data_IF_338539846194
#
_entry.id   IF_338539846194
#
_cell.length_a   1.000
_cell.length_b   1.000
_cell.length_c   1.000
_cell.angle_alpha   90.00
_cell.angle_beta   90.00
_cell.angle_gamma   90.00
#
_symmetry.space_group_name_H-M   'P 1'
#
loop_
_entity.id
_entity.type
_entity.pdbx_description
1 polymer ?
#
# COMPACT_ATOMS: atom_id res chain seq x y z
N UNK A 1 12.45 19.52 -0.09
CA UNK A 1 13.52 19.09 0.32
C UNK A 1 14.36 19.48 1.55
N UNK A 2 14.07 19.13 2.44
CA UNK A 2 14.98 19.46 3.58
C UNK A 2 16.21 19.32 3.84
N UNK A 3 16.95 20.74 3.67
CA UNK A 3 18.12 21.24 3.71
C UNK A 3 19.32 20.25 5.44
N UNK A 4 19.39 18.79 4.84
CA UNK A 4 20.32 18.38 5.93
C UNK A 4 21.43 19.07 5.40
N UNK A 5 22.15 19.60 6.43
CA UNK A 5 23.68 20.20 6.39
C UNK A 5 24.75 18.78 6.44
N UNK A 6 25.47 19.39 5.38
CA UNK A 6 26.36 18.04 5.33
C UNK A 6 27.54 17.63 5.65
N UNK A 7 27.75 18.34 6.96
CA UNK A 7 28.62 18.58 7.91
C UNK A 7 28.24 18.15 9.46
N UNK A 8 26.38 17.68 9.39
CA UNK A 8 25.77 16.91 10.26
C UNK A 8 25.82 15.26 10.31
N UNK A 9 26.24 15.06 8.91
CA UNK A 9 26.26 13.71 8.09
C UNK A 9 27.80 13.48 8.95
N UNK A 10 28.57 14.09 8.55
CA UNK A 10 29.92 13.64 8.87
C UNK A 10 30.34 13.64 10.42
N UNK A 11 29.88 13.69 11.26
CA UNK A 11 29.64 13.46 12.40
C UNK A 11 28.53 12.19 13.05
N UNK A 12 28.48 12.09 12.10
CA UNK A 12 27.13 10.67 12.75
C UNK A 12 28.00 9.47 12.94
N UNK A 13 27.26 9.05 14.23
CA UNK A 13 28.12 7.78 15.15
C UNK A 13 27.93 6.80 14.46
N UNK A 14 27.69 6.14 13.07
CA UNK A 14 27.83 5.17 12.72
C UNK A 14 27.93 5.15 11.33
N UNK A 15 28.63 3.77 10.74
CA UNK A 15 28.51 3.84 9.04
C UNK A 15 27.01 3.50 8.50
N UNK A 16 27.16 3.57 7.35
CA UNK A 16 25.85 3.06 6.44
C UNK A 16 25.94 1.45 6.43
N UNK A 17 27.02 0.42 6.46
CA UNK A 17 26.98 -0.54 7.35
C UNK A 17 26.18 -1.06 8.27
N UNK A 18 26.98 -0.20 9.21
CA UNK A 18 26.36 -0.64 10.63
C UNK A 18 24.98 -0.31 10.72
N UNK A 19 24.32 0.82 10.09
CA UNK A 19 22.86 1.23 9.96
C UNK A 19 22.01 0.27 9.49
N UNK A 20 22.42 -0.44 8.40
CA UNK A 20 22.08 -1.56 7.53
C UNK A 20 21.93 -2.55 8.38
N UNK A 21 22.95 -3.15 9.25
CA UNK A 21 23.17 -4.18 10.39
C UNK A 21 21.93 -4.19 11.29
N UNK A 22 21.84 -2.75 12.04
CA UNK A 22 20.95 -2.38 13.02
C UNK A 22 19.40 -2.43 12.62
N UNK A 23 19.16 -1.94 11.31
CA UNK A 23 18.05 -1.93 10.38
C UNK A 23 17.03 -3.33 10.56
N UNK A 24 17.91 -4.49 9.67
CA UNK A 24 18.25 -5.79 9.63
C UNK A 24 17.61 -6.80 10.67
N UNK A 25 18.45 -6.10 11.68
CA UNK A 25 18.20 -6.67 13.22
C UNK A 25 17.14 -6.63 13.76
N UNK A 26 16.72 -4.84 13.20
CA UNK A 26 14.99 -4.77 13.88
C UNK A 26 14.51 -5.51 12.83
N UNK A 27 14.42 -5.16 11.87
CA UNK A 27 13.14 -5.93 10.91
C UNK A 27 13.11 -7.82 11.17
N UNK A 28 14.14 -8.49 11.78
CA UNK A 28 14.24 -9.89 11.89
C UNK A 28 12.70 -9.96 12.67
N UNK A 29 12.23 -9.75 13.15
CA UNK A 29 11.03 -9.91 14.30
C UNK A 29 9.64 -10.30 13.05
N UNK A 30 9.35 -11.53 13.16
CA UNK A 30 8.38 -11.59 12.02
C UNK A 30 7.03 -11.31 11.97
N UNK A 31 6.63 -10.72 13.50
CA UNK A 31 5.11 -10.55 14.24
C UNK A 31 5.34 -9.16 14.28
N UNK A 32 6.02 -8.08 13.20
CA UNK A 32 5.54 -6.43 13.07
C UNK A 32 5.07 -6.58 11.88
N UNK A 33 3.81 -5.55 11.52
CA UNK A 33 3.17 -4.81 10.40
C UNK A 33 4.26 -3.92 10.75
N UNK A 34 4.46 -3.36 9.08
CA UNK A 34 5.28 -2.22 8.48
C UNK A 34 4.05 -1.22 7.81
N UNK A 35 3.56 0.05 9.01
CA UNK A 35 2.99 0.64 7.78
C UNK A 35 4.31 1.51 7.38
N UNK A 36 3.60 2.25 6.11
CA UNK A 36 3.58 3.49 5.18
C UNK A 36 2.83 4.25 4.43
N UNK A 37 3.43 5.23 3.98
CA UNK A 37 2.51 6.48 3.05
C UNK A 37 3.44 6.60 1.64
N UNK A 38 3.01 5.50 0.70
CA UNK A 38 3.17 5.63 -0.60
C UNK A 38 4.67 4.66 -0.62
N UNK A 39 5.16 3.80 0.01
CA UNK A 39 6.23 3.59 0.71
C UNK A 39 6.64 1.93 -0.38
N UNK A 40 5.42 1.64 -0.38
CA UNK A 40 5.47 0.44 -1.70
C UNK A 40 6.69 0.60 -2.88
N UNK A 41 5.81 2.31 -3.55
CA UNK A 41 6.60 2.59 -4.31
C UNK A 41 7.95 3.44 -4.35
N UNK A 42 8.30 3.74 -2.99
CA UNK A 42 9.72 4.66 -3.03
C UNK A 42 10.51 4.05 -1.91
N UNK A 43 9.67 3.76 -0.24
CA UNK A 43 10.81 3.59 0.71
C UNK A 43 11.42 2.21 0.53
N UNK A 44 10.54 1.45 0.24
CA UNK A 44 11.13 -0.20 -0.15
C UNK A 44 11.85 -0.37 -1.12
N UNK A 45 11.99 0.62 -1.97
CA UNK A 45 12.54 0.62 -3.17
C UNK A 45 13.96 1.09 -2.92
N UNK A 46 14.32 2.12 -1.90
CA UNK A 46 15.64 2.71 -1.23
C UNK A 46 16.03 1.80 -0.07
N UNK A 47 15.14 1.19 0.25
CA UNK A 47 15.62 0.10 1.73
C UNK A 47 16.22 -1.14 1.25
N UNK A 48 16.14 -1.42 -0.27
CA UNK A 48 15.97 -2.71 -1.01
C UNK A 48 18.08 -2.34 -1.69
N UNK A 49 17.77 -0.91 -1.89
CA UNK A 49 19.14 -0.25 -2.50
C UNK A 49 19.93 -0.17 -1.41
N UNK A 50 19.48 -0.35 -0.63
CA UNK A 50 20.58 0.18 0.48
C UNK A 50 21.24 -0.79 1.57
N UNK A 51 20.34 -1.92 1.50
CA UNK A 51 20.22 -3.04 2.09
C UNK A 51 21.33 -3.90 1.19
N UNK A 52 21.36 -3.78 -0.47
CA UNK A 52 22.18 -4.29 -1.47
C UNK A 52 23.66 -3.55 -1.50
N UNK A 53 23.88 -2.59 -0.96
CA UNK A 53 25.08 -1.79 -1.19
C UNK A 53 25.47 -1.76 0.22
N UNK A 54 25.02 -2.09 0.78
CA UNK A 54 25.51 -2.46 2.35
C UNK A 54 25.56 -4.27 2.32
N UNK A 55 25.66 -4.73 1.57
CA UNK A 55 26.06 -6.70 1.50
C UNK A 55 25.10 -7.16 2.69
N UNK A 56 23.87 -6.68 2.16
CA UNK A 56 22.70 -7.40 3.31
C UNK A 56 21.86 -7.41 2.61
N UNK A 57 20.95 -8.65 2.57
CA UNK A 57 20.01 -9.59 2.18
C UNK A 57 18.59 -8.25 1.50
N UNK A 58 18.58 -7.67 0.43
CA UNK A 58 17.61 -6.53 -0.28
C UNK A 58 15.88 -7.19 0.15
N UNK A 59 15.94 -8.09 0.15
CA UNK A 59 14.09 -8.47 0.22
C UNK A 59 13.90 -8.55 2.29
N UNK A 60 14.77 -8.05 2.49
CA UNK A 60 14.21 -8.29 4.68
C UNK A 60 13.19 -7.58 4.72
N UNK A 61 12.52 -7.13 4.06
CA UNK A 61 10.98 -6.19 4.34
C UNK A 61 9.98 -7.07 3.86
N UNK A 62 10.45 -8.05 3.12
CA UNK A 62 9.54 -8.94 1.89
C UNK A 62 9.66 -10.61 2.33
N UNK A 63 10.33 -10.55 3.60
CA UNK A 63 10.58 -12.08 3.48
C UNK A 63 9.22 -12.87 4.92
N UNK A 64 9.08 -14.32 5.32
CA UNK A 64 8.97 -14.74 6.27
C UNK A 64 7.15 -14.07 6.91
N UNK A 65 6.29 -14.07 5.70
CA UNK A 65 4.66 -14.00 6.57
C UNK A 65 4.87 -12.15 6.85
N UNK A 66 6.25 -11.13 6.63
CA UNK A 66 5.52 -9.78 6.96
C UNK A 66 4.72 -9.15 6.05
N UNK A 67 3.96 -8.64 6.70
CA UNK A 67 3.59 -7.84 6.49
C UNK A 67 3.29 -5.97 6.22
N UNK A 68 2.40 -5.96 4.97
CA UNK A 68 3.51 -4.00 4.83
C UNK A 68 1.78 -3.58 4.35
N UNK A 69 1.67 -2.42 5.36
CA UNK A 69 0.23 -1.59 5.07
C UNK A 69 0.64 -0.59 4.41
N UNK A 70 0.52 0.02 3.16
CA UNK A 70 0.68 1.06 2.18
C UNK A 70 -0.63 1.69 3.03
N UNK A 71 -0.57 2.91 3.65
CA UNK A 71 -1.62 4.10 4.16
C UNK A 71 -2.58 4.30 2.56
N UNK A 72 -1.65 4.61 1.42
CA UNK A 72 -2.25 5.35 0.42
C UNK A 72 -2.61 4.47 -0.04
N UNK A 73 -2.81 2.90 -0.17
CA UNK A 73 -3.60 2.47 -0.69
C UNK A 73 -4.90 2.02 -0.13
N UNK A 74 -4.76 1.97 1.53
CA UNK A 74 -5.79 2.11 2.54
C UNK A 74 -6.98 3.34 1.99
N UNK A 75 -6.58 4.65 1.85
CA UNK A 75 -6.87 5.63 1.37
C UNK A 75 -7.41 6.16 0.13
N UNK A 76 -7.15 5.18 -1.06
CA UNK A 76 -8.18 4.57 -2.01
C UNK A 76 -9.40 4.12 -1.69
N UNK A 77 -9.61 3.27 -0.97
CA UNK A 77 -10.52 2.16 0.01
C UNK A 77 -11.31 2.88 0.54
N UNK A 78 -10.73 3.74 1.63
CA UNK A 78 -11.48 4.97 2.55
C UNK A 78 -11.98 6.13 1.73
N UNK A 79 -11.36 6.41 0.28
CA UNK A 79 -12.11 6.94 -0.84
C UNK A 79 -13.54 7.25 -1.21
N UNK A 80 -13.63 5.54 -1.41
CA UNK A 80 -14.45 5.15 -2.46
C UNK A 80 -15.62 4.21 -1.68
N UNK A 81 -15.10 3.84 -0.13
CA UNK A 81 -16.32 3.09 0.49
C UNK A 81 -16.69 3.64 1.81
N UNK A 82 -15.64 4.67 2.04
CA UNK A 82 -15.90 4.62 3.28
C UNK A 82 -16.71 6.63 3.51
N UNK A 83 -17.57 7.36 4.35
CA UNK A 83 -17.53 8.47 4.49
C UNK A 83 -16.78 9.24 5.94
N UNK A 84 -16.56 8.05 6.77
CA UNK A 84 -16.19 8.28 7.80
C UNK A 84 -14.27 8.96 7.78
N UNK A 85 -14.17 9.19 6.57
CA UNK A 85 -12.65 9.58 6.59
C UNK A 85 -12.78 11.16 5.54
N UNK A 86 -12.33 12.15 6.54
CA UNK A 86 -12.64 13.60 5.72
C UNK A 86 -11.33 14.00 4.49
N UNK A 87 -11.40 14.51 3.45
CA UNK A 87 -10.69 14.34 2.19
C UNK A 87 -10.54 16.25 1.75
N UNK A 88 -9.73 17.25 1.52
CA UNK A 88 -9.40 18.09 0.74
C UNK A 88 -9.88 17.89 -0.23
N UNK A 89 -11.28 19.06 -0.75
CA UNK A 89 -10.89 18.80 -2.51
C UNK A 89 -9.82 19.77 -2.77
N UNK A 90 -9.36 18.91 -3.95
CA UNK A 90 -8.22 20.01 -4.87
C UNK A 90 -8.65 20.82 -6.09
N UNK A 91 -7.92 21.64 -6.45
CA UNK A 91 -8.35 22.70 -7.47
C UNK A 91 -9.41 22.33 -8.83
N UNK A 92 -9.44 20.66 -8.51
CA UNK A 92 -9.89 19.55 -10.09
C UNK A 92 -10.90 19.12 -9.26
N UNK A 93 -11.56 19.44 -7.88
CA UNK A 93 -12.96 18.62 -7.94
C UNK A 93 -12.68 17.06 -7.64
N UNK A 94 -11.10 16.74 -7.03
CA UNK A 94 -11.21 15.67 -6.61
C UNK A 94 -10.21 15.44 -5.44
N UNK A 95 -10.89 14.49 -4.55
CA UNK A 95 -10.48 14.45 -2.99
C UNK A 95 -9.07 13.92 -3.02
N UNK A 96 -8.18 14.75 -2.49
CA UNK A 96 -7.17 14.77 -2.41
C UNK A 96 -6.05 13.62 -1.80
N UNK A 97 -5.14 12.89 -1.98
CA UNK A 97 -4.79 11.59 -1.42
C UNK A 97 -3.17 11.57 -0.73
N UNK A 98 -3.41 13.19 -0.30
CA UNK A 98 -1.69 13.21 -0.15
C UNK A 98 -1.71 13.14 1.45
N UNK A 99 -0.79 12.58 2.33
CA UNK A 99 -1.06 12.05 3.62
C UNK A 99 -1.01 13.70 4.00
N UNK A 100 -0.71 14.49 4.18
CA UNK A 100 -0.83 16.32 4.77
C UNK A 100 -2.01 16.47 4.41
N UNK A 101 -2.72 16.06 3.38
CA UNK A 101 -4.16 16.91 2.99
C UNK A 101 -5.10 16.32 3.99
N UNK A 102 -4.67 14.82 3.76
CA UNK A 102 -5.48 13.76 5.01
C UNK A 102 -5.35 14.00 6.26
N UNK A 103 -4.48 14.59 6.60
CA UNK A 103 -3.87 14.55 7.92
C UNK A 103 -5.29 16.07 8.53
N UNK A 104 -5.04 16.89 8.10
CA UNK A 104 -5.38 18.54 7.98
C UNK A 104 -6.78 18.40 7.55
N UNK A 105 -7.31 17.70 6.93
CA UNK A 105 -8.75 17.32 7.07
C UNK A 105 -9.64 16.27 7.83
N UNK A 106 -8.91 16.18 8.82
CA UNK A 106 -9.29 15.31 10.52
C UNK A 106 -8.60 15.93 10.97
N UNK A 107 -8.52 17.04 11.41
CA UNK A 107 -7.78 17.81 12.39
C UNK A 107 -6.39 17.12 13.27
N UNK A 108 -5.66 16.65 12.60
CA UNK A 108 -4.44 15.91 12.50
C UNK A 108 -3.21 17.57 12.33
N UNK A 109 -2.59 17.42 13.31
CA UNK A 109 -1.58 18.15 13.09
C UNK A 109 -0.50 17.76 12.45
N UNK A 110 0.48 18.29 11.44
CA UNK A 110 1.11 18.10 10.64
C UNK A 110 2.91 18.17 10.87
N UNK A 111 2.79 19.46 11.80
CA UNK A 111 4.12 19.58 12.43
C UNK A 111 4.81 20.69 11.20
N UNK A 112 6.06 20.70 11.26
CA UNK A 112 7.03 20.85 10.40
C UNK A 112 6.90 20.24 9.01
N UNK A 113 6.42 20.22 7.97
CA UNK A 113 6.00 19.15 6.98
C UNK A 113 7.52 19.41 6.44
N UNK A 114 7.53 18.30 5.71
CA UNK A 114 9.27 17.66 5.32
C UNK A 114 10.05 17.43 6.17
N UNK A 115 10.18 17.14 7.34
CA UNK A 115 10.80 16.60 8.28
C UNK A 115 10.47 14.90 8.60
N UNK A 116 11.40 13.95 7.94
CA UNK A 116 11.22 12.51 8.49
C UNK A 116 10.55 12.31 9.63
N UNK A 117 10.62 12.94 10.68
CA UNK A 117 10.26 12.64 11.96
C UNK A 117 8.90 13.14 12.07
N UNK A 118 8.77 14.17 11.43
CA UNK A 118 7.13 14.60 11.80
C UNK A 118 6.03 13.91 10.54
N UNK A 119 7.05 13.83 9.50
CA UNK A 119 6.32 12.87 8.33
C UNK A 119 5.72 11.30 9.10
N UNK A 120 6.38 11.01 9.87
CA UNK A 120 6.39 9.72 10.23
C UNK A 120 5.27 9.89 11.85
N UNK A 121 5.42 11.14 12.22
CA UNK A 121 4.30 11.27 13.55
C UNK A 121 2.89 11.22 12.55
N UNK A 122 3.07 12.28 11.71
CA UNK A 122 1.66 12.40 10.87
C UNK A 122 0.93 10.71 10.65
N UNK A 123 2.23 10.40 9.59
CA UNK A 123 1.94 8.55 9.41
C UNK A 123 0.93 7.41 10.64
N UNK A 124 1.93 8.00 11.68
CA UNK A 124 1.30 7.37 12.99
C UNK A 124 -0.33 7.65 13.38
N UNK A 125 -0.22 9.17 13.24
CA UNK A 125 -1.56 9.53 13.66
C UNK A 125 -2.93 9.37 12.60
N UNK A 126 -2.20 8.94 10.80
CA UNK A 126 -3.36 8.60 10.28
C UNK A 126 -3.55 6.86 10.31
N UNK A 127 -2.51 6.62 10.84
CA UNK A 127 -2.91 4.47 11.38
C UNK A 127 -3.57 4.78 12.21
N UNK A 128 -3.38 5.30 13.19
CA UNK A 128 -4.55 5.90 14.69
C UNK A 128 -5.99 6.04 14.00
N UNK A 129 -6.41 7.34 13.41
CA UNK A 129 -7.81 7.11 12.73
C UNK A 129 -7.89 6.50 11.87
N UNK A 130 -7.34 5.69 11.04
CA UNK A 130 -7.81 4.49 9.90
C UNK A 130 -8.73 3.23 10.90
N UNK A 131 -7.43 3.27 12.02
CA UNK A 131 -8.08 1.86 12.76
C UNK A 131 -9.23 2.58 13.85
N UNK A 132 -9.83 3.39 14.34
CA UNK A 132 -10.63 4.01 15.00
C UNK A 132 -11.62 3.95 14.08
N UNK A 133 -11.62 4.76 12.02
CA UNK A 133 -12.80 5.01 12.04
C UNK A 133 -13.07 4.04 10.61
N UNK A 134 -12.07 3.43 10.30
CA UNK A 134 -12.28 2.28 9.12
C UNK A 134 -11.46 0.92 9.30
N UNK A 135 -11.77 0.23 10.84
CA UNK A 135 -11.00 -0.99 10.77
C UNK A 135 -10.88 -1.99 10.19
N UNK A 136 -12.23 -2.25 9.06
CA UNK A 136 -11.88 -3.09 8.07
C UNK A 136 -11.45 -2.92 7.20
N UNK A 137 -11.18 -1.97 6.75
CA UNK A 137 -10.03 -1.49 5.64
C UNK A 137 -8.88 -1.46 6.30
N UNK A 138 -8.37 -1.62 7.01
CA UNK A 138 -7.16 -2.14 7.94
C UNK A 138 -6.78 -3.03 7.92
N UNK A 139 -7.65 -3.83 8.54
CA UNK A 139 -7.51 -5.14 8.66
C UNK A 139 -7.75 -6.14 7.22
N UNK A 140 -8.53 -5.52 6.07
CA UNK A 140 -8.25 -6.21 4.79
C UNK A 140 -7.05 -5.95 4.39
N UNK A 141 -6.59 -4.46 4.69
CA UNK A 141 -4.85 -4.36 3.82
C UNK A 141 -3.77 -5.08 4.72
N UNK A 142 -4.04 -5.51 6.51
CA UNK A 142 -3.06 -6.69 7.08
C UNK A 142 -3.14 -7.80 6.41
N UNK A 143 -4.66 -8.46 6.10
CA UNK A 143 -4.73 -9.97 5.66
C UNK A 143 -4.28 -9.70 3.77
N UNK A 144 -4.39 -8.65 3.18
CA UNK A 144 -3.63 -8.54 1.80
C UNK A 144 -2.29 -7.96 1.95
N UNK A 145 -1.74 -7.80 3.16
CA UNK A 145 -0.26 -7.12 3.06
C UNK A 145 1.00 -7.91 2.52
N UNK A 146 0.43 -9.46 2.50
CA UNK A 146 1.28 -10.32 1.46
C UNK A 146 0.73 -11.05 0.29
N UNK A 147 1.45 -10.81 -0.80
CA UNK A 147 1.71 -11.17 -2.08
C UNK A 147 0.76 -12.52 -1.85
N UNK A 148 1.11 -14.01 -1.21
CA UNK A 148 0.14 -14.91 -1.28
C UNK A 148 -0.98 -15.29 -0.42
N UNK A 149 -1.18 -13.98 0.72
CA UNK A 149 -2.30 -13.90 1.45
C UNK A 149 -3.39 -13.40 0.03
N UNK A 150 -3.18 -12.15 -0.12
CA UNK A 150 -3.73 -11.40 -1.23
C UNK A 150 -4.18 -12.35 -2.63
N UNK A 151 -3.17 -13.03 -3.15
CA UNK A 151 -3.64 -14.09 -4.17
C UNK A 151 -4.52 -15.20 -3.74
N UNK A 152 -4.45 -15.56 -2.47
CA UNK A 152 -5.72 -16.75 -2.16
C UNK A 152 -6.75 -16.54 -1.31
N UNK A 153 -6.62 -14.89 -1.33
CA UNK A 153 -8.09 -14.20 -0.47
C UNK A 153 -8.94 -13.71 -2.09
N UNK A 154 -8.29 -13.49 -2.80
CA UNK A 154 -8.63 -13.03 -4.18
C UNK A 154 -9.36 -14.44 -4.87
N UNK A 155 -9.25 -15.37 -4.51
CA UNK A 155 -9.54 -16.72 -5.62
C UNK A 155 -10.71 -17.21 -4.72
N UNK A 156 -10.67 -16.85 -3.34
CA UNK A 156 -11.36 -17.94 -2.30
C UNK A 156 -12.62 -17.04 -2.79
N UNK A 157 -12.44 -15.72 -2.19
CA UNK A 157 -14.67 -14.99 -2.37
C UNK A 157 -15.06 -14.94 -3.83
N UNK A 158 -15.84 -14.57 -3.84
CA UNK A 158 -17.14 -14.89 -4.53
C UNK A 158 -16.86 -13.36 -5.18
N UNK A 159 -16.83 -12.52 -4.72
CA UNK A 159 -16.35 -10.93 -5.35
C UNK A 159 -15.75 -10.43 -4.34
N UNK A 160 -15.41 -9.20 -4.93
CA UNK A 160 -14.28 -8.48 -3.96
C UNK A 160 -14.61 -6.76 -4.42
N UNK A 161 -14.23 -5.88 -3.46
CA UNK A 161 -14.06 -4.49 -4.18
C UNK A 161 -12.71 -4.20 -3.98
N UNK A 162 -12.56 -3.82 -5.31
CA UNK A 162 -10.89 -3.00 -5.66
C UNK A 162 -10.73 -1.49 -5.98
N UNK A 163 -10.26 -1.23 -5.32
CA UNK A 163 -9.83 0.33 -5.50
C UNK A 163 -8.47 0.89 -5.80
N UNK A 164 -8.16 1.46 -6.38
CA UNK A 164 -7.02 2.37 -7.07
C UNK A 164 -7.16 3.77 -7.54
N UNK A 165 -6.14 4.21 -7.97
CA UNK A 165 -5.74 5.68 -7.77
C UNK A 165 -6.56 6.50 -9.01
N UNK A 166 -7.34 5.93 -9.84
CA UNK A 166 -8.58 6.25 -10.94
C UNK A 166 -9.93 5.98 -10.89
N UNK A 167 -10.01 4.47 -9.73
CA UNK A 167 -11.45 4.07 -9.97
C UNK A 167 -11.14 2.98 -8.94
N UNK A 168 -13.10 2.68 -8.74
CA UNK A 168 -13.68 1.95 -8.02
C UNK A 168 -13.83 0.64 -8.46
N UNK A 169 -13.41 -0.70 -8.68
CA UNK A 169 -14.71 -1.63 -8.95
C UNK A 169 -15.20 -3.07 -8.40
N UNK A 170 -15.92 -3.74 -8.62
CA UNK A 170 -16.43 -4.82 -7.98
C UNK A 170 -16.02 -5.88 -8.94
N UNK A 171 -15.47 -6.96 -8.54
CA UNK A 171 -14.44 -7.89 -9.20
C UNK A 171 -14.96 -8.98 -8.66
N UNK A 172 -15.65 -10.05 -9.81
CA UNK A 172 -15.27 -11.63 -9.61
C UNK A 172 -14.24 -12.30 -10.01
N UNK A 173 -13.63 -13.39 -9.61
CA UNK A 173 -12.54 -14.03 -10.18
C UNK A 173 -13.25 -15.19 -11.47
N UNK A 174 -12.76 -14.94 -12.00
CA UNK A 174 -13.28 -15.86 -13.36
C UNK A 174 -12.82 -16.90 -13.37
N UNK A 175 -11.28 -17.27 -13.44
CA UNK A 175 -10.60 -18.74 -12.90
C UNK A 175 -9.55 -18.72 -11.79
N UNK A 176 -10.32 -19.90 -11.58
CA UNK A 176 -9.60 -20.38 -10.09
C UNK A 176 -8.41 -20.79 -9.85
N UNK A 177 -7.94 -21.25 -10.99
CA UNK A 177 -6.94 -21.59 -11.37
C UNK A 177 -5.81 -21.04 -12.67
N UNK A 178 -4.41 -21.66 -12.73
CA UNK A 178 -4.15 -20.67 -13.44
C UNK A 178 -3.86 -21.15 -15.00
N UNK A 179 -4.01 -20.51 -15.93
CA UNK A 179 -4.00 -21.16 -17.26
C UNK A 179 -2.61 -21.35 -17.40
N UNK A 180 -2.03 -23.04 -17.94
CA UNK A 180 -0.86 -23.15 -18.12
C UNK A 180 0.08 -22.01 -18.86
N UNK A 181 0.93 -21.68 -18.13
CA UNK A 181 1.96 -20.61 -19.03
C UNK A 181 1.46 -19.29 -18.27
N UNK A 182 0.70 -19.22 -17.80
CA UNK A 182 0.01 -17.76 -16.93
C UNK A 182 -0.09 -17.85 -15.78
N UNK A 183 0.53 -19.12 -15.22
CA UNK A 183 0.51 -19.45 -13.71
C UNK A 183 0.39 -17.90 -12.66
N UNK A 184 0.88 -16.87 -12.56
CA UNK A 184 1.13 -15.98 -12.02
C UNK A 184 -0.19 -14.63 -12.36
N UNK A 185 -1.20 -15.13 -12.80
CA UNK A 185 -2.51 -13.88 -13.59
C UNK A 185 -3.45 -14.76 -12.99
N UNK A 186 -4.03 -13.97 -12.82
CA UNK A 186 -5.86 -14.11 -12.11
C UNK A 186 -6.58 -13.25 -13.02
N UNK A 187 -7.36 -13.49 -13.47
CA UNK A 187 -8.75 -12.85 -14.14
C UNK A 187 -9.70 -12.86 -14.11
N UNK A 188 -10.60 -11.62 -13.26
CA UNK A 188 -11.21 -10.74 -13.26
C UNK A 188 -12.73 -10.33 -14.19
N UNK A 189 -14.04 -10.71 -13.50
CA UNK A 189 -14.83 -9.71 -14.31
C UNK A 189 -15.55 -8.87 -13.35
N UNK A 190 -15.44 -7.97 -14.51
CA UNK A 190 -15.67 -6.34 -13.75
C UNK A 190 -17.40 -6.31 -13.63
N UNK A 191 -18.39 -6.45 -12.45
CA UNK A 191 -19.45 -6.40 -12.14
C UNK A 191 -20.45 -5.25 -12.69
N UNK A 192 -19.23 -4.51 -13.07
CA UNK A 192 -20.30 -3.15 -13.84
C UNK A 192 -20.62 -3.38 -15.10
N UNK A 193 -20.37 -4.46 -15.70
CA UNK A 193 -20.97 -5.06 -17.10
C UNK A 193 -21.73 -6.54 -16.70
N UNK A 194 -23.19 -6.76 -17.64
CA UNK A 194 -23.77 -7.55 -17.43
C UNK A 194 -22.92 -9.11 -17.93
N UNK A 195 -22.84 -9.72 -17.14
CA UNK A 195 -22.29 -11.23 -17.89
C UNK A 195 -22.84 -11.82 -19.04
N UNK A 196 -24.51 -11.65 -19.26
CA UNK A 196 -25.07 -12.52 -20.19
C UNK A 196 -24.50 -12.08 -21.35
N UNK A 197 -24.29 -11.19 -21.66
CA UNK A 197 -23.57 -10.73 -23.15
C UNK A 197 -22.30 -11.40 -23.45
N UNK A 198 -21.74 -11.82 -22.70
CA UNK A 198 -20.54 -12.67 -22.76
C UNK A 198 -20.71 -14.63 -22.83
N UNK A 199 -21.59 -14.85 -22.07
CA UNK A 199 -21.97 -16.63 -21.85
C UNK A 199 -22.00 -16.98 -23.18
N UNK A 200 -22.55 -16.37 -24.22
CA UNK A 200 -22.92 -16.94 -25.35
C UNK A 200 -22.26 -16.35 -26.72
N UNK A 201 -21.29 -15.45 -26.25
CA UNK A 201 -20.52 -14.75 -27.46
C UNK A 201 -19.67 -15.71 -27.87
N UNK A 202 -19.35 -15.58 -29.10
CA UNK A 202 -18.68 -16.08 -29.70
C UNK A 202 -17.19 -15.39 -29.83
N UNK A 203 -15.86 -16.09 -30.05
CA UNK A 203 -14.75 -15.21 -29.86
C UNK A 203 -14.50 -14.17 -30.17
N UNK A 204 -15.16 -13.87 -31.47
CA UNK A 204 -15.11 -12.97 -32.41
C UNK A 204 -15.76 -11.70 -32.52
N UNK A 205 -16.66 -12.02 -31.38
CA UNK A 205 -17.81 -10.83 -30.49
C UNK A 205 -16.69 -10.47 -29.54
N UNK A 206 -15.95 -11.44 -28.71
CA UNK A 206 -15.63 -11.00 -27.38
C UNK A 206 -14.12 -9.71 -28.22
N UNK A 207 -13.53 -10.32 -29.49
CA UNK A 207 -12.37 -9.69 -29.65
C UNK A 207 -12.77 -8.70 -30.01
N UNK A 208 -13.69 -7.72 -30.44
CA UNK A 208 -14.14 -6.32 -31.05
C UNK A 208 -14.96 -5.38 -29.72
#
# INVERSE_FOLDING_TARGET
VTPIAAQSLIHGDQSQYQMACKLGDYFRDNQRVLFSFNGINYDLKVLRHFYFENLQYPYQLSQDDRIHVDLLHASYAARDFSDEIQFIINEKGKKSLKQTDIALANGIDVGVAHTAADDTKTLMQIADLFLEKIPEIIFTAIECGNKFRVQNKMIEEEYFCHSNPWSSKALAPLIRNSIKGMENEIYFFDLAHDPEKYINASETEISK
#
